data_IF_717639797963
#
_entry.id   IF_717639797963
#
_cell.length_a   1.000
_cell.length_b   1.000
_cell.length_c   1.000
_cell.angle_alpha   90.00
_cell.angle_beta   90.00
_cell.angle_gamma   90.00
#
_symmetry.space_group_name_H-M   'P 1'
#
loop_
_entity.id
_entity.type
_entity.pdbx_description
1 polymer ?
#
# COMPACT_ATOMS: atom_id res chain seq x y z
N UNK A 1 -5.02 -16.93 13.84
CA UNK A 1 -5.89 -16.60 12.39
C UNK A 1 -5.29 -15.45 11.40
N UNK A 2 -4.75 -15.81 10.07
CA UNK A 2 -4.53 -14.44 10.01
C UNK A 2 -5.80 -14.50 8.89
N UNK A 3 -6.34 -13.14 9.30
CA UNK A 3 -7.20 -12.34 8.79
C UNK A 3 -6.88 -12.00 6.93
N UNK A 4 -7.99 -12.33 6.25
CA UNK A 4 -8.23 -11.96 4.76
C UNK A 4 -8.62 -10.34 4.62
N UNK A 5 -8.40 -9.42 3.87
CA UNK A 5 -9.23 -8.62 3.10
C UNK A 5 -9.02 -8.54 1.60
N UNK A 6 -10.29 -8.71 0.66
CA UNK A 6 -10.70 -8.78 -0.74
C UNK A 6 -10.71 -7.48 -1.14
N UNK A 7 -10.85 -7.45 -2.47
CA UNK A 7 -11.19 -6.30 -3.15
C UNK A 7 -12.84 -5.46 -3.19
N UNK A 8 -13.49 -6.50 -2.06
CA UNK A 8 -14.99 -6.70 -1.90
C UNK A 8 -14.83 -6.12 -0.58
N UNK A 9 -14.82 -6.39 0.11
CA UNK A 9 -14.35 -5.82 1.67
C UNK A 9 -13.79 -4.95 1.91
N UNK A 10 -12.76 -4.52 0.98
CA UNK A 10 -12.14 -2.89 0.65
C UNK A 10 -13.15 -2.18 0.68
N UNK A 11 -13.75 -2.52 -0.91
CA UNK A 11 -14.70 -1.60 -1.25
C UNK A 11 -16.15 -1.35 -0.17
N UNK A 12 -16.36 -2.03 0.62
CA UNK A 12 -17.21 -1.87 1.27
C UNK A 12 -16.85 -1.07 2.76
N UNK A 13 -15.95 -1.26 2.68
CA UNK A 13 -15.09 -0.23 4.25
C UNK A 13 -14.83 1.01 3.41
N UNK A 14 -14.35 1.61 2.22
CA UNK A 14 -13.98 2.80 1.24
C UNK A 14 -15.45 3.48 1.57
N UNK A 15 -16.69 2.56 0.81
CA UNK A 15 -17.79 3.13 0.55
C UNK A 15 -18.81 3.41 2.40
N UNK A 16 -18.36 2.76 3.10
CA UNK A 16 -18.73 3.50 4.52
C UNK A 16 -18.18 4.37 5.55
N UNK A 17 -16.80 4.52 4.90
CA UNK A 17 -16.25 5.29 5.13
C UNK A 17 -15.96 6.84 4.83
N UNK A 18 -16.87 7.12 3.83
CA UNK A 18 -17.07 8.33 3.10
C UNK A 18 -15.35 8.53 2.52
N UNK A 19 -14.74 9.14 1.39
CA UNK A 19 -13.58 8.90 1.07
C UNK A 19 -12.64 10.37 1.31
N UNK A 20 -13.55 11.69 2.07
CA UNK A 20 -12.80 12.35 2.30
C UNK A 20 -11.60 11.46 3.67
N UNK A 21 -12.73 11.14 4.45
CA UNK A 21 -12.30 10.75 6.25
C UNK A 21 -11.53 9.75 6.00
N UNK A 22 -11.84 8.67 4.64
CA UNK A 22 -10.29 7.81 4.39
C UNK A 22 -9.06 8.30 3.89
N UNK A 23 -9.74 8.99 3.19
CA UNK A 23 -7.81 10.06 2.71
C UNK A 23 -7.25 10.71 4.02
N UNK A 24 -8.19 11.42 4.76
CA UNK A 24 -7.35 12.83 5.80
C UNK A 24 -6.84 11.68 7.01
N UNK A 25 -7.29 10.35 7.08
CA UNK A 25 -6.97 9.17 8.05
C UNK A 25 -5.69 8.74 7.67
N UNK A 26 -5.21 8.34 6.27
CA UNK A 26 -4.73 7.46 5.62
C UNK A 26 -3.20 8.94 5.90
N UNK A 27 -3.51 10.16 5.51
CA UNK A 27 -2.58 11.14 5.54
C UNK A 27 -1.90 11.66 7.00
N UNK A 28 -3.15 11.05 8.18
CA UNK A 28 -2.60 11.60 9.43
C UNK A 28 -1.46 10.46 9.56
N UNK A 29 -1.64 8.86 9.35
CA UNK A 29 -1.14 7.64 9.53
C UNK A 29 0.17 7.50 8.98
N UNK A 30 0.47 8.56 7.31
CA UNK A 30 1.36 8.54 6.89
C UNK A 30 2.01 9.68 7.64
N UNK A 31 1.93 10.89 8.01
CA UNK A 31 2.33 11.65 9.16
C UNK A 31 3.18 10.92 10.25
N UNK A 32 2.27 10.00 11.36
CA UNK A 32 2.93 9.41 12.21
C UNK A 32 4.15 8.77 11.99
N UNK A 33 4.17 7.31 10.89
CA UNK A 33 5.19 6.95 10.19
C UNK A 33 6.36 7.74 10.04
N UNK A 34 6.27 9.09 9.03
CA UNK A 34 7.40 10.12 9.21
C UNK A 34 7.70 10.79 10.51
N UNK A 35 7.46 10.54 11.45
CA UNK A 35 7.69 11.45 12.31
C UNK A 35 8.71 10.49 12.94
N UNK A 36 8.36 8.76 13.04
CA UNK A 36 9.09 7.76 13.47
C UNK A 36 10.08 6.95 12.79
N UNK A 37 10.00 7.66 11.56
CA UNK A 37 10.79 7.17 10.52
C UNK A 37 12.63 6.22 10.24
N UNK A 38 12.67 6.79 11.62
CA UNK A 38 14.57 6.25 12.26
C UNK A 38 14.30 4.80 12.93
N UNK A 39 12.89 4.75 13.42
CA UNK A 39 12.68 3.43 14.03
C UNK A 39 12.10 1.81 12.77
N UNK A 40 12.36 2.66 11.68
CA UNK A 40 11.55 1.50 10.93
C UNK A 40 13.36 0.60 9.84
N UNK A 41 13.25 -0.19 9.99
CA UNK A 41 14.40 -0.62 9.75
C UNK A 41 13.55 -0.74 7.75
N UNK A 42 14.12 -0.18 7.02
CA UNK A 42 14.29 -0.05 5.72
C UNK A 42 14.92 -0.69 5.27
N UNK A 43 15.13 -2.51 4.32
CA UNK A 43 14.84 -2.90 3.61
C UNK A 43 14.85 -2.12 2.10
N UNK A 44 16.12 -2.36 1.47
CA UNK A 44 15.76 -1.74 0.01
C UNK A 44 14.87 -2.58 -0.78
N UNK A 45 13.93 -1.80 -1.86
CA UNK A 45 13.21 -2.66 -2.77
C UNK A 45 13.67 -3.70 -3.60
N UNK A 46 13.42 -5.28 -3.60
CA UNK A 46 13.77 -5.89 -4.41
C UNK A 46 12.42 -5.73 -5.92
N UNK A 47 13.03 -5.71 -7.24
CA UNK A 47 12.31 -5.34 -8.73
C UNK A 47 12.97 -5.78 -9.27
N UNK A 48 11.95 -7.02 -9.85
CA UNK A 48 12.40 -7.73 -11.34
C UNK A 48 11.19 -6.81 -12.06
N UNK A 49 12.48 -6.94 -13.39
CA UNK A 49 12.64 -5.64 -14.72
C UNK A 49 11.78 -6.81 -16.25
N UNK A 50 11.29 -6.18 -16.53
CA UNK A 50 11.32 -7.05 -17.62
C UNK A 50 10.89 -6.28 -19.05
N UNK A 51 10.84 -6.59 -20.34
CA UNK A 51 10.59 -5.51 -21.36
C UNK A 51 8.67 -4.60 -21.29
N UNK A 52 8.39 -5.26 -20.68
CA UNK A 52 6.80 -5.49 -20.35
C UNK A 52 6.24 -5.05 -19.26
N UNK A 53 7.21 -4.63 -18.33
CA UNK A 53 6.78 -3.79 -17.09
C UNK A 53 8.08 -4.55 -15.84
N UNK A 54 7.59 -4.26 -14.55
CA UNK A 54 8.35 -4.43 -13.19
C UNK A 54 7.58 -5.10 -12.56
N UNK A 55 8.16 -6.06 -11.77
CA UNK A 55 7.24 -6.77 -10.15
C UNK A 55 8.00 -6.13 -9.37
N UNK A 56 7.56 -5.50 -8.27
CA UNK A 56 8.40 -4.98 -6.95
C UNK A 56 7.84 -5.46 -5.46
N UNK A 57 8.99 -6.05 -5.13
CA UNK A 57 8.58 -6.22 -3.45
C UNK A 57 9.10 -5.23 -2.23
N UNK A 58 8.39 -4.60 -1.24
CA UNK A 58 8.43 -3.11 -1.06
C UNK A 58 8.78 -3.40 0.82
N UNK A 59 9.60 -4.58 1.46
CA UNK A 59 9.55 -4.52 2.50
C UNK A 59 9.77 -3.83 3.75
N UNK A 60 9.38 -3.47 4.95
CA UNK A 60 9.81 -2.81 6.34
C UNK A 60 9.23 -3.15 7.72
N UNK A 61 10.27 -2.96 8.63
CA UNK A 61 10.02 -3.22 9.82
C UNK A 61 9.67 -2.23 10.54
N UNK A 62 8.91 -1.84 11.47
CA UNK A 62 9.07 -1.55 12.48
C UNK A 62 9.66 -1.70 14.28
N UNK A 63 10.28 -3.06 13.52
CA UNK A 63 10.55 -4.18 15.05
C UNK A 63 9.65 -4.64 15.78
N UNK A 64 8.18 -4.59 15.67
CA UNK A 64 7.22 -5.07 16.15
C UNK A 64 6.32 -5.71 15.06
N UNK A 65 6.35 -5.06 13.69
CA UNK A 65 5.24 -5.29 12.89
C UNK A 65 6.41 -5.85 11.25
N UNK A 66 6.50 -6.44 10.84
CA UNK A 66 7.12 -6.72 9.45
C UNK A 66 5.78 -6.58 8.22
N UNK A 67 5.98 -6.14 7.39
CA UNK A 67 5.04 -5.96 5.91
C UNK A 67 5.68 -5.70 4.95
N UNK A 68 5.56 -6.27 3.80
CA UNK A 68 5.41 -6.19 2.55
C UNK A 68 4.65 -5.81 1.30
N UNK A 69 4.93 -4.80 0.53
CA UNK A 69 4.03 -5.23 -0.25
C UNK A 69 4.13 -5.47 -1.95
N UNK A 70 3.34 -6.57 -2.43
CA UNK A 70 3.60 -6.85 -3.93
C UNK A 70 2.87 -6.15 -4.49
N UNK A 71 3.63 -5.06 -5.78
CA UNK A 71 3.25 -4.15 -6.48
C UNK A 71 3.49 -4.43 -8.25
N UNK A 72 2.94 -4.31 -9.37
CA UNK A 72 3.52 -4.51 -10.71
C UNK A 72 3.38 -2.88 -11.07
N UNK A 73 3.59 -2.77 -12.40
CA UNK A 73 3.57 -1.83 -13.34
C UNK A 73 3.81 -2.82 -14.79
N UNK A 74 2.63 -2.70 -15.39
CA UNK A 74 2.67 -3.07 -16.71
C UNK A 74 1.51 -1.78 -17.62
N UNK A 75 2.41 -1.17 -18.03
CA UNK A 75 1.42 0.02 -19.04
C UNK A 75 0.79 -0.34 -20.12
N UNK A 76 1.51 -1.87 -20.75
CA UNK A 76 0.55 -2.12 -21.89
C UNK A 76 -0.58 -2.94 -21.64
N UNK A 77 -0.97 -3.17 -20.45
CA UNK A 77 -2.17 -4.45 -20.08
C UNK A 77 -3.40 -3.66 -20.18
N UNK A 78 -3.49 -2.43 -20.49
CA UNK A 78 -4.73 -1.34 -21.19
C UNK A 78 -5.16 -1.64 -22.30
N UNK A 79 -4.33 -2.34 -23.50
CA UNK A 79 -4.07 -2.92 -24.59
C UNK A 79 -5.36 -4.66 -24.87
N UNK A 80 -4.84 -4.86 -23.54
CA UNK A 80 -5.46 -6.11 -23.15
C UNK A 80 -6.99 -6.66 -22.50
N UNK A 81 -7.12 -5.09 -21.76
CA UNK A 81 -8.22 -4.84 -20.53
C UNK A 81 -7.99 -5.48 -19.17
N UNK A 82 -6.72 -5.44 -18.96
CA UNK A 82 -6.19 -5.26 -17.77
C UNK A 82 -5.81 -4.25 -16.81
N UNK A 83 -5.58 -4.45 -15.88
CA UNK A 83 -5.13 -3.33 -14.73
C UNK A 83 -3.30 -3.11 -15.11
N UNK A 84 -3.24 -1.78 -15.40
CA UNK A 84 -1.78 -1.68 -15.51
C UNK A 84 -1.07 -1.84 -14.13
N UNK A 85 -1.94 -1.43 -12.78
CA UNK A 85 -1.34 -1.70 -11.49
C UNK A 85 -1.96 -2.59 -10.77
N UNK A 86 -1.50 -3.76 -10.12
CA UNK A 86 -2.09 -4.06 -8.92
C UNK A 86 -0.87 -4.45 -7.51
N UNK A 87 -1.90 -4.74 -6.76
CA UNK A 87 -0.92 -4.72 -5.07
C UNK A 87 -1.55 -5.38 -4.42
N UNK A 88 -1.02 -5.97 -3.69
CA UNK A 88 -1.76 -6.96 -2.34
C UNK A 88 0.05 -6.45 -1.59
N UNK A 89 -1.07 -6.93 -0.13
CA UNK A 89 0.36 -6.85 1.46
C UNK A 89 0.49 -7.64 2.47
N UNK A 90 1.31 -7.93 2.86
CA UNK A 90 0.92 -8.85 4.31
C UNK A 90 1.51 -7.99 5.42
N UNK A 91 0.66 -7.74 6.41
CA UNK A 91 0.90 -7.44 7.71
C UNK A 91 1.51 -9.39 8.51
N UNK A 92 2.56 -8.86 9.15
CA UNK A 92 3.36 -10.04 9.91
C UNK A 92 3.87 -9.32 11.49
N UNK A 93 3.85 -10.41 12.00
CA UNK A 93 3.96 -10.33 14.18
C UNK A 93 5.72 -10.62 13.84
N UNK A 94 6.79 -9.49 14.26
CA UNK A 94 8.26 -9.79 14.08
C UNK A 94 8.29 -10.60 15.43
N UNK A 95 7.91 -10.92 16.74
CA UNK A 95 8.07 -11.94 17.15
C UNK A 95 8.07 -13.35 16.40
N UNK A 96 6.99 -13.86 16.74
CA UNK A 96 6.40 -15.27 16.05
C UNK A 96 6.55 -15.51 14.15
N UNK A 97 7.00 -14.46 13.62
CA UNK A 97 6.33 -14.61 12.15
C UNK A 97 5.55 -15.13 11.37
N UNK A 98 4.57 -14.80 12.64
CA UNK A 98 2.92 -15.22 11.81
C UNK A 98 2.41 -13.97 11.31
N UNK A 99 1.82 -14.24 9.74
CA UNK A 99 1.19 -13.43 8.84
C UNK A 99 -0.08 -13.19 10.11
N UNK A 100 -1.02 -11.86 10.20
CA UNK A 100 -2.10 -11.48 10.67
C UNK A 100 -2.47 -11.09 9.52
N UNK A 101 -2.00 -10.34 8.46
CA UNK A 101 -3.42 -9.59 7.31
C UNK A 101 -2.78 -9.83 6.03
N UNK A 102 -3.09 -10.73 5.17
CA UNK A 102 -3.23 -10.27 3.76
C UNK A 102 -4.30 -9.61 3.48
N UNK A 103 -4.23 -8.40 2.66
CA UNK A 103 -4.77 -7.21 2.48
C UNK A 103 -4.47 -7.10 0.66
N UNK A 104 -5.76 -6.96 -0.27
CA UNK A 104 -5.83 -6.37 -1.78
C UNK A 104 -5.27 -5.14 -1.19
N UNK A 105 -4.46 -3.98 -1.98
CA UNK A 105 -4.11 -2.75 -1.90
C UNK A 105 -3.92 -2.43 -3.41
N UNK A 106 -4.56 -2.88 -4.24
CA UNK A 106 -4.27 -2.07 -5.34
C UNK A 106 -5.46 -0.73 -5.11
N UNK A 107 -6.84 -1.17 -4.62
CA UNK A 107 -6.97 0.47 -3.89
C UNK A 107 -6.42 1.10 -3.19
N UNK A 108 -5.88 0.52 -2.51
CA UNK A 108 -5.45 1.66 -1.50
C UNK A 108 -3.93 2.65 -2.29
N UNK A 109 -3.16 1.77 -3.19
CA UNK A 109 -2.44 2.50 -3.79
C UNK A 109 -2.92 3.49 -4.61
N UNK A 110 -4.08 3.39 -4.99
CA UNK A 110 -4.43 3.99 -5.90
C UNK A 110 -4.93 5.78 -5.06
N UNK A 111 -5.54 5.72 -3.84
CA UNK A 111 -5.80 6.41 -2.97
C UNK A 111 -4.56 7.17 -2.46
N UNK A 112 -3.56 6.63 -2.03
CA UNK A 112 -2.44 6.82 -1.05
C UNK A 112 -1.80 8.36 -1.86
N UNK A 113 -1.31 8.02 -3.02
CA UNK A 113 -1.38 9.56 -3.72
C UNK A 113 -2.01 10.98 -3.21
N UNK A 114 -3.26 10.38 -3.12
CA UNK A 114 -4.38 11.77 -2.59
C UNK A 114 -3.92 12.37 -1.49
N UNK A 115 -3.26 11.36 -0.16
CA UNK A 115 -3.54 11.54 0.76
C UNK A 115 -2.02 12.19 0.99
N UNK A 116 -0.78 12.18 -0.36
CA UNK A 116 0.30 12.49 -0.14
C UNK A 116 0.48 14.40 0.43
N UNK A 117 1.29 14.73 1.75
CA UNK A 117 1.29 16.37 1.83
C UNK A 117 1.39 17.14 0.35
N UNK A 118 2.09 16.16 -0.60
CA UNK A 118 2.76 17.44 -1.82
C UNK A 118 1.70 17.98 -3.03
N UNK A 119 0.78 16.69 -2.74
CA UNK A 119 -0.60 17.05 -3.73
C UNK A 119 -1.45 17.77 -2.84
N UNK A 120 -1.60 17.68 -1.65
CA UNK A 120 -2.58 19.22 -1.01
C UNK A 120 -1.84 20.03 -0.72
N UNK A 121 -0.68 20.20 -1.28
CA UNK A 121 -0.27 21.99 -1.00
C UNK A 121 -0.80 22.44 -2.78
N UNK A 122 -1.09 21.18 -3.48
CA UNK A 122 -1.17 21.92 -4.78
C UNK A 122 -2.78 22.06 -5.40
N UNK A 123 -3.39 21.90 -4.44
CA UNK A 123 -4.61 21.90 -4.09
C UNK A 123 -4.98 23.83 -3.97
N UNK A 124 -4.29 24.36 -3.34
CA UNK A 124 -4.24 25.47 -2.69
C UNK A 124 -3.82 26.54 -3.23
N UNK A 125 -3.16 26.50 -4.44
CA UNK A 125 -2.74 27.26 -5.62
C UNK A 125 -3.73 27.84 -6.37
#
# INVERSE_FOLDING_TARGET
MVSYIGTRELQKHLQQARPETAISRMAEMIREDYLRWSQFDKTPRVASHSEVGVIELMPISDGTHYSFKYVNGHPKNTHAGLLTVTAFGVLADVDTGYPRLLSELTLTTALRPAGSPRRAACRFH
#
